data_IF_047089872108
#
_entry.id   IF_047089872108
#
_cell.length_a   1.000
_cell.length_b   1.000
_cell.length_c   1.000
_cell.angle_alpha   90.00
_cell.angle_beta   90.00
_cell.angle_gamma   90.00
#
_symmetry.space_group_name_H-M   'P 1'
#
loop_
_entity.id
_entity.type
_entity.pdbx_description
1 polymer ?
#
# COMPACT_ATOMS: atom_id res chain seq x y z
N UNK A 1 18.72 -15.02 20.93
CA UNK A 1 17.83 -14.63 20.93
C UNK A 1 16.82 -15.22 20.84
N UNK A 2 15.59 -14.24 21.84
CA UNK A 2 14.13 -15.72 22.34
C UNK A 2 14.13 -15.80 21.25
N UNK A 3 13.15 -16.71 21.03
CA UNK A 3 12.12 -17.56 20.04
C UNK A 3 11.54 -16.99 20.03
N UNK A 4 10.62 -16.45 20.35
CA UNK A 4 9.72 -15.48 20.55
C UNK A 4 9.62 -14.48 18.95
N UNK A 5 10.98 -14.28 18.82
CA UNK A 5 11.51 -13.00 17.52
C UNK A 5 11.27 -13.57 16.54
N UNK A 6 11.63 -14.82 16.38
CA UNK A 6 11.50 -15.65 15.30
C UNK A 6 9.93 -15.84 14.49
N UNK A 7 8.88 -15.97 15.82
CA UNK A 7 7.64 -16.01 14.75
C UNK A 7 6.84 -14.87 14.43
N UNK A 8 7.59 -13.86 14.37
CA UNK A 8 7.06 -12.32 14.12
C UNK A 8 8.01 -11.98 13.17
N UNK A 9 8.14 -12.66 11.81
CA UNK A 9 8.76 -12.36 11.23
C UNK A 9 7.78 -11.95 9.38
N UNK A 10 7.14 -12.91 9.41
CA UNK A 10 6.04 -12.89 8.58
C UNK A 10 4.69 -12.84 9.08
N UNK A 11 3.92 -11.84 8.69
CA UNK A 11 2.15 -11.53 8.33
C UNK A 11 1.64 -12.39 7.22
N UNK A 12 0.88 -13.70 7.47
CA UNK A 12 -0.18 -13.82 6.85
C UNK A 12 -1.27 -13.54 6.26
N UNK A 13 -1.77 -13.03 5.21
CA UNK A 13 -3.41 -12.46 4.90
C UNK A 13 -4.13 -13.68 3.91
N UNK A 14 -5.31 -13.97 4.31
CA UNK A 14 -5.67 -14.97 3.37
C UNK A 14 -6.27 -13.70 2.63
N UNK A 15 -6.49 -13.91 0.95
CA UNK A 15 -7.05 -13.06 0.24
C UNK A 15 -8.44 -13.09 -0.09
N UNK A 16 -9.20 -14.53 0.70
CA UNK A 16 -11.07 -14.09 0.61
C UNK A 16 -11.15 -13.21 1.56
N UNK A 17 -10.16 -12.49 3.12
CA UNK A 17 -10.86 -11.90 3.36
C UNK A 17 -11.05 -9.95 3.36
N UNK A 18 -10.79 -9.95 1.90
CA UNK A 18 -10.67 -8.65 1.15
C UNK A 18 -11.31 -8.47 0.03
N UNK A 19 -12.83 -7.92 0.56
CA UNK A 19 -13.22 -8.11 -0.99
C UNK A 19 -12.61 -7.11 -2.07
N UNK A 20 -13.27 -6.92 -3.14
CA UNK A 20 -13.02 -6.33 -4.17
C UNK A 20 -13.16 -4.85 -4.46
N UNK A 21 -12.43 -3.60 -4.08
CA UNK A 21 -12.55 -2.31 -4.07
C UNK A 21 -11.90 -1.81 -2.64
N UNK A 22 -11.95 -3.05 -1.67
CA UNK A 22 -11.49 -2.96 -0.16
C UNK A 22 -9.66 -2.70 0.20
N UNK A 23 -9.98 -2.35 1.36
CA UNK A 23 -8.70 -2.48 1.90
C UNK A 23 -8.59 -2.63 3.30
N UNK A 24 -7.86 -3.75 3.43
CA UNK A 24 -7.24 -4.03 5.24
C UNK A 24 -6.37 -3.74 5.58
N UNK A 25 -6.41 -3.12 6.74
CA UNK A 25 -5.02 -3.11 7.15
C UNK A 25 -4.54 -4.07 8.52
N UNK A 26 -3.60 -4.87 8.45
CA UNK A 26 -2.72 -5.74 8.95
C UNK A 26 -1.31 -5.51 9.44
N UNK A 27 -1.37 -5.89 10.49
CA UNK A 27 0.22 -5.69 11.42
C UNK A 27 1.29 -6.78 10.90
N UNK A 28 2.40 -6.06 10.21
CA UNK A 28 3.88 -6.50 10.56
C UNK A 28 5.08 -5.80 11.28
N UNK A 29 5.81 -6.59 11.96
CA UNK A 29 6.80 -5.68 12.76
C UNK A 29 6.29 -4.77 13.40
N UNK A 30 4.82 -4.76 14.07
CA UNK A 30 4.52 -3.68 14.88
C UNK A 30 3.83 -2.29 13.83
N UNK A 31 4.20 -2.52 12.88
CA UNK A 31 3.79 -1.60 12.03
C UNK A 31 2.28 -1.98 10.82
N UNK A 32 1.77 -0.91 10.57
CA UNK A 32 0.70 -1.05 9.62
C UNK A 32 0.79 -1.59 8.02
N UNK A 33 0.51 -2.32 7.67
CA UNK A 33 0.46 -2.59 6.48
C UNK A 33 -1.18 -2.44 5.60
N UNK A 34 -1.19 -1.91 4.56
CA UNK A 34 -2.63 -1.83 3.97
C UNK A 34 -2.64 -2.72 2.34
N UNK A 35 -3.57 -4.13 2.79
CA UNK A 35 -4.00 -4.75 1.58
C UNK A 35 -5.04 -4.40 0.85
N UNK A 36 -4.95 -4.05 -0.32
CA UNK A 36 -5.93 -3.36 -1.54
C UNK A 36 -6.33 -4.74 -2.44
N UNK A 37 -7.64 -4.95 -2.75
CA UNK A 37 -8.04 -5.67 -3.50
C UNK A 37 -8.42 -4.72 -4.63
N UNK A 38 -7.77 -4.24 -5.93
CA UNK A 38 -8.47 -3.12 -6.56
C UNK A 38 -9.61 -3.28 -7.46
N UNK A 39 -9.82 -2.44 -8.03
CA UNK A 39 -10.78 -3.07 -9.12
C UNK A 39 -9.91 -2.45 -9.94
N UNK A 40 -10.70 -3.57 -11.66
CA UNK A 40 -10.14 -3.17 -13.00
C UNK A 40 -10.11 -1.19 -13.19
N UNK A 41 -10.96 -0.93 -12.61
CA UNK A 41 -10.90 0.53 -12.91
C UNK A 41 -9.68 1.42 -12.12
N UNK A 42 -9.88 1.09 -10.73
CA UNK A 42 -8.13 1.49 -10.37
C UNK A 42 -7.27 1.10 -10.75
N UNK A 43 -6.99 -0.20 -11.60
CA UNK A 43 -5.46 -0.72 -11.97
C UNK A 43 -5.24 0.48 -13.36
N UNK A 44 -6.14 0.04 -13.86
CA UNK A 44 -6.75 0.90 -15.35
C UNK A 44 -5.71 2.43 -15.45
N UNK A 45 -6.38 2.87 -14.43
CA UNK A 45 -6.38 4.48 -13.87
C UNK A 45 -4.54 4.67 -13.83
N UNK A 46 -4.45 3.85 -12.34
CA UNK A 46 -2.88 4.01 -11.83
C UNK A 46 -2.03 3.34 -12.79
N UNK A 47 -2.08 2.58 -13.90
CA UNK A 47 -1.37 2.18 -15.17
C UNK A 47 -1.33 3.12 -15.86
N UNK A 48 -1.97 3.86 -16.50
CA UNK A 48 -2.25 5.33 -17.44
C UNK A 48 -1.92 6.81 -16.93
N UNK A 49 -1.09 6.66 -15.75
CA UNK A 49 -0.32 7.83 -14.92
C UNK A 49 1.17 8.37 -15.77
N UNK A 50 1.00 9.37 -15.91
CA UNK A 50 2.05 10.01 -16.36
C UNK A 50 3.50 9.93 -15.18
N UNK A 51 4.32 8.87 -15.24
CA UNK A 51 5.34 8.74 -14.32
C UNK A 51 6.23 9.99 -13.87
N UNK A 52 6.51 10.54 -15.11
CA UNK A 52 7.66 11.95 -15.02
C UNK A 52 6.94 13.10 -14.77
N UNK A 53 5.58 13.09 -14.40
CA UNK A 53 5.02 14.18 -13.69
C UNK A 53 4.74 13.86 -12.10
N UNK A 54 5.14 13.00 -11.79
CA UNK A 54 5.22 12.06 -10.26
C UNK A 54 6.53 13.18 -9.52
N UNK A 55 5.99 13.32 -8.27
CA UNK A 55 7.36 13.60 -7.22
C UNK A 55 8.23 12.75 -7.05
N UNK A 56 8.31 11.19 -6.94
CA UNK A 56 8.92 10.31 -6.98
C UNK A 56 8.27 9.65 -8.03
N UNK A 57 8.73 8.96 -9.08
CA UNK A 57 8.49 8.55 -10.29
C UNK A 57 8.36 7.12 -10.18
N UNK A 58 7.73 6.21 -10.55
CA UNK A 58 7.15 4.97 -10.30
C UNK A 58 6.24 4.51 -10.75
N UNK A 59 5.96 3.42 -11.69
CA UNK A 59 5.33 2.79 -12.67
C UNK A 59 4.67 2.05 -11.40
N UNK A 60 3.40 1.39 -11.87
CA UNK A 60 2.36 0.32 -10.95
C UNK A 60 2.65 -0.50 -11.27
N UNK A 61 3.34 -1.08 -12.27
CA UNK A 61 3.64 -2.89 -12.92
C UNK A 61 5.39 -2.96 -11.83
N UNK A 62 5.78 -1.76 -11.08
CA UNK A 62 7.39 -1.57 -10.41
C UNK A 62 6.86 -2.06 -8.94
N UNK A 63 5.21 -1.69 -8.66
CA UNK A 63 4.97 -1.78 -6.98
C UNK A 63 4.17 -2.88 -6.85
N UNK A 64 3.87 -3.69 -7.85
CA UNK A 64 2.56 -4.74 -7.34
C UNK A 64 3.33 -6.25 -8.04
N UNK A 65 3.26 -7.09 -7.61
CA UNK A 65 3.78 -8.09 -8.42
C UNK A 65 2.15 -9.12 -8.74
N UNK A 66 1.18 -8.66 -8.60
CA UNK A 66 -0.17 -9.09 -9.59
C UNK A 66 -1.05 -7.83 -9.55
N UNK A 67 -1.38 -7.47 -10.65
CA UNK A 67 -2.08 -6.18 -10.91
C UNK A 67 -3.26 -5.58 -9.54
N UNK A 68 -4.44 -6.90 -9.53
CA UNK A 68 -5.30 -7.14 -8.31
C UNK A 68 -4.86 -6.33 -6.80
N UNK A 69 -4.14 -6.76 -6.26
CA UNK A 69 -3.53 -6.93 -5.33
C UNK A 69 -2.26 -5.46 -5.00
N UNK A 70 -2.56 -4.48 -4.01
CA UNK A 70 -1.87 -3.43 -3.86
C UNK A 70 -1.51 -4.19 -2.37
N UNK A 71 -0.28 -3.87 -1.97
CA UNK A 71 0.49 -3.76 -0.78
C UNK A 71 1.44 -3.01 -0.17
N UNK A 72 1.52 -2.19 0.32
CA UNK A 72 1.98 -1.14 0.97
C UNK A 72 1.99 -0.82 2.12
N UNK A 73 3.23 -0.44 2.90
CA UNK A 73 2.85 0.10 4.19
C UNK A 73 2.35 1.36 4.40
N UNK A 74 1.44 1.38 5.71
CA UNK A 74 0.68 2.02 6.13
C UNK A 74 1.27 3.19 7.05
N UNK A 75 2.83 3.89 6.51
CA UNK A 75 3.46 4.97 7.06
C UNK A 75 3.52 5.77 6.23
N UNK A 76 3.38 7.36 6.38
CA UNK A 76 3.30 8.04 5.77
C UNK A 76 4.71 8.82 5.72
N UNK A 77 5.68 8.88 4.72
CA UNK A 77 6.78 8.64 4.77
C UNK A 77 7.15 10.60 4.78
N UNK A 78 6.01 11.19 5.00
CA UNK A 78 6.49 12.33 5.80
C UNK A 78 7.58 12.35 7.39
N UNK A 79 6.65 12.42 7.61
CA UNK A 79 6.87 11.78 9.51
C UNK A 79 6.24 10.75 10.14
N UNK A 80 5.55 10.16 9.35
CA UNK A 80 5.55 8.58 10.20
C UNK A 80 3.57 8.20 10.33
N UNK A 81 2.85 9.40 10.71
CA UNK A 81 1.55 9.13 10.08
C UNK A 81 1.12 7.81 10.18
N UNK A 82 -0.42 7.22 10.26
CA UNK A 82 -0.77 6.07 9.39
C UNK A 82 -1.90 6.95 8.51
N UNK A 83 -1.94 6.78 7.01
CA UNK A 83 -3.17 7.35 6.47
C UNK A 83 -4.31 6.83 6.26
N UNK A 84 -5.33 7.43 6.20
CA UNK A 84 -6.49 6.77 6.07
C UNK A 84 -6.52 6.17 4.94
N UNK A 85 -7.37 4.57 4.69
CA UNK A 85 -7.53 4.01 3.54
C UNK A 85 -8.67 4.69 2.66
N UNK A 86 -8.55 4.97 1.30
CA UNK A 86 -9.90 5.35 0.38
C UNK A 86 -10.42 6.25 0.94
N UNK A 87 -9.15 7.61 1.61
CA UNK A 87 -9.88 8.89 1.40
C UNK A 87 -8.88 9.88 0.57
N UNK A 88 -8.98 10.80 1.01
CA UNK A 88 -8.64 12.28 -0.08
C UNK A 88 -9.04 12.36 -1.50
N UNK A 89 -8.02 12.83 -2.36
CA UNK A 89 -8.28 13.76 -3.45
C UNK A 89 -8.10 12.59 -4.54
N UNK A 90 -7.61 11.19 -4.60
CA UNK A 90 -7.79 10.32 -5.47
C UNK A 90 -8.78 8.91 -5.05
N UNK A 91 -9.76 9.17 -6.11
CA UNK A 91 -10.33 7.63 -5.20
C UNK A 91 -9.80 6.43 -5.13
N UNK A 92 -10.27 5.56 -4.15
CA UNK A 92 -9.23 4.37 -3.82
C UNK A 92 -7.62 4.75 -3.32
N UNK A 93 -7.64 5.89 -2.92
CA UNK A 93 -5.94 6.04 -2.29
C UNK A 93 -6.35 6.34 -1.24
N UNK A 94 -4.84 6.77 -0.50
CA UNK A 94 -4.75 7.31 1.07
C UNK A 94 -4.69 8.92 1.36
N UNK A 95 -4.96 8.98 2.16
CA UNK A 95 -4.85 10.62 3.32
C UNK A 95 -4.48 10.57 4.36
N UNK A 96 -3.11 11.27 4.50
CA UNK A 96 -2.56 11.45 5.85
C UNK A 96 -2.99 13.12 6.24
N UNK A 97 -4.08 13.02 7.07
CA UNK A 97 -4.51 14.25 7.71
C UNK A 97 -3.42 14.99 8.40
N UNK A 98 -2.17 14.38 8.80
CA UNK A 98 -1.48 15.21 9.29
C UNK A 98 -0.91 16.56 9.05
N UNK A 99 -0.64 16.32 8.00
CA UNK A 99 -0.08 17.48 7.22
C UNK A 99 -0.50 17.46 5.46
N UNK A 100 -1.91 16.92 5.35
CA UNK A 100 -2.26 17.08 4.07
C UNK A 100 -1.50 16.53 2.95
N UNK A 101 -0.94 14.90 3.47
CA UNK A 101 -0.31 14.47 1.90
C UNK A 101 -1.70 13.06 1.94
N UNK A 102 -1.53 13.29 0.14
CA UNK A 102 -2.54 12.49 -0.65
C UNK A 102 -1.98 11.56 -1.26
N UNK A 103 -2.00 10.43 -1.34
CA UNK A 103 -1.62 8.99 -1.77
C UNK A 103 -2.82 8.79 -3.20
N UNK A 104 -1.89 8.24 -4.13
CA UNK A 104 -3.11 7.60 -5.27
C UNK A 104 -3.21 6.18 -4.93
N UNK A 105 -3.94 5.35 -6.01
CA UNK A 105 -4.45 3.85 -5.17
C UNK A 105 -2.87 2.54 -5.58
N UNK A 106 -1.97 3.32 -5.82
CA UNK A 106 -1.05 2.57 -5.97
C UNK A 106 -0.22 2.98 -4.94
N UNK A 107 -0.23 3.86 -4.22
CA UNK A 107 0.49 4.41 -2.76
C UNK A 107 1.30 5.65 -2.95
N UNK A 108 1.53 6.25 -4.18
CA UNK A 108 2.09 7.17 -4.52
C UNK A 108 1.94 8.41 -4.50
N UNK A 109 2.81 9.33 -4.05
CA UNK A 109 2.52 11.01 -3.32
C UNK A 109 2.34 11.63 -4.45
N UNK A 110 1.00 12.35 -4.10
CA UNK A 110 0.31 12.85 -5.10
C UNK A 110 0.52 14.78 -5.03
N UNK A 111 0.11 14.74 -3.79
CA UNK A 111 -0.02 16.14 -2.52
C UNK A 111 0.44 16.11 -1.50
N UNK A 112 0.71 17.30 -1.02
CA UNK A 112 1.18 17.64 0.26
C UNK A 112 3.02 17.37 0.59
N UNK A 113 3.30 17.41 1.73
CA UNK A 113 4.74 17.40 1.95
C UNK A 113 5.52 15.92 2.30
N UNK A 114 4.91 15.16 1.86
CA UNK A 114 5.74 13.63 1.88
C UNK A 114 6.75 13.72 0.72
N UNK A 115 7.59 12.87 0.62
CA UNK A 115 8.74 13.16 0.15
C UNK A 115 8.90 11.96 -0.69
N UNK A 116 8.54 11.13 -0.45
CA UNK A 116 8.14 9.84 -0.89
C UNK A 116 6.80 9.05 -0.88
N UNK A 117 7.26 7.63 -1.87
CA UNK A 117 5.50 6.94 -2.12
C UNK A 117 5.62 6.36 -0.97
N UNK A 118 4.34 5.44 -0.36
CA UNK A 118 4.21 4.34 0.45
C UNK A 118 5.24 3.21 0.06
N UNK A 119 5.77 2.37 0.98
CA UNK A 119 7.04 1.79 0.58
C UNK A 119 6.30 0.13 0.43
N UNK A 120 7.02 -0.16 -0.03
CA UNK A 120 6.07 -1.68 -0.65
C UNK A 120 7.00 -2.58 0.71
N UNK A 121 6.50 -3.40 1.27
CA UNK A 121 7.24 -4.71 1.96
C UNK A 121 7.40 -5.41 0.73
N UNK A 122 8.98 -6.23 1.34
CA UNK A 122 8.41 -7.76 0.46
C UNK A 122 7.57 -8.42 0.61
N UNK A 123 6.50 -9.12 -0.09
CA UNK A 123 5.50 -10.08 0.25
C UNK A 123 6.23 -11.21 -0.61
N UNK A 124 5.15 -12.10 -1.08
CA UNK A 124 5.10 -13.50 -1.71
C UNK A 124 3.37 -13.53 -1.62
N UNK A 125 3.06 -14.46 -3.19
CA UNK A 125 2.00 -15.03 -2.98
C UNK A 125 2.18 -16.46 -2.75
N UNK A 126 1.40 -17.31 -2.08
CA UNK A 126 1.39 -18.58 -1.75
C UNK A 126 -0.10 -18.97 -1.74
N UNK A 127 -0.62 -19.97 -2.82
CA UNK A 127 -2.54 -19.93 -3.01
C UNK A 127 -2.86 -18.73 -3.56
N UNK A 128 -3.86 -18.90 -1.90
CA UNK A 128 -4.61 -17.63 -1.73
C UNK A 128 -4.55 -16.79 -0.79
N UNK A 129 -3.05 -16.98 -0.27
CA UNK A 129 -2.42 -16.38 0.58
C UNK A 129 -1.23 -15.05 0.16
N UNK A 130 -1.33 -14.13 0.56
CA UNK A 130 -0.46 -13.02 0.82
C UNK A 130 0.61 -13.18 1.91
N UNK A 131 1.94 -13.42 2.05
CA UNK A 131 2.84 -13.69 2.79
C UNK A 131 4.03 -12.43 3.03
N UNK A 132 3.43 -11.92 4.38
CA UNK A 132 4.24 -10.63 4.13
C UNK A 132 5.32 -10.63 5.42
N UNK A 133 6.67 -10.30 4.82
CA UNK A 133 8.07 -10.71 5.12
C UNK A 133 9.01 -11.71 4.77
#
# INVERSE_FOLDING_TARGET
MPADQVALATTEVDMNDIPEGQTKTFEWRGKPVFVKHRTKNEIAREKAVNVSELRHPQRDDERVQRDEWSVVMGICTHLGCVPIPNAGAYDGGYFCPCHGAHYDASGRIRRGPAPLNLEVPPYTFKDNTIVIG
#
